data_IF_900229821286
#
_entry.id   IF_900229821286
#
_cell.length_a   1.000
_cell.length_b   1.000
_cell.length_c   1.000
_cell.angle_alpha   90.00
_cell.angle_beta   90.00
_cell.angle_gamma   90.00
#
_symmetry.space_group_name_H-M   'P 1'
#
loop_
_entity.id
_entity.type
_entity.pdbx_description
1 polymer ?
#
# COMPACT_ATOMS: atom_id res chain seq x y z
N UNK A 1 -10.81 42.35 3.62
CA UNK A 1 -10.10 41.28 3.78
C UNK A 1 -9.51 41.56 2.00
N UNK A 2 -8.24 41.47 1.54
CA UNK A 2 -7.88 41.49 0.37
C UNK A 2 -8.19 39.86 -0.18
N UNK A 3 -9.40 39.53 -1.13
CA UNK A 3 -8.98 38.31 -1.63
C UNK A 3 -8.47 37.67 -2.98
N UNK A 4 -7.80 37.03 -2.79
CA UNK A 4 -6.81 36.89 -4.11
C UNK A 4 -7.38 35.97 -4.28
N UNK A 5 -7.56 35.61 -6.02
CA UNK A 5 -8.71 34.59 -7.05
C UNK A 5 -7.54 33.49 -7.46
N UNK A 6 -7.75 32.50 -6.82
CA UNK A 6 -6.78 31.31 -7.29
C UNK A 6 -6.45 30.80 -8.82
N UNK A 7 -7.33 31.59 -9.70
CA UNK A 7 -7.16 31.81 -11.41
C UNK A 7 -5.84 32.35 -11.48
N UNK A 8 -5.34 32.93 -11.01
CA UNK A 8 -4.65 34.26 -10.89
C UNK A 8 -3.18 33.83 -10.89
N UNK A 9 -3.07 32.23 -10.01
CA UNK A 9 -1.77 31.77 -9.74
C UNK A 9 -1.70 30.80 -11.18
N UNK A 10 -0.25 31.02 -11.46
CA UNK A 10 0.31 30.00 -12.11
C UNK A 10 0.02 28.62 -11.96
N UNK A 11 -0.12 27.66 -13.32
CA UNK A 11 -0.50 26.08 -12.89
C UNK A 11 0.65 25.62 -12.01
N UNK A 12 1.68 25.72 -12.54
CA UNK A 12 2.52 25.19 -11.40
C UNK A 12 2.71 26.13 -10.32
N UNK A 13 2.62 27.05 -9.64
CA UNK A 13 2.55 27.08 -8.36
C UNK A 13 1.28 26.46 -7.76
N UNK A 14 0.05 26.38 -8.40
CA UNK A 14 -1.09 25.58 -7.63
C UNK A 14 -1.22 23.90 -7.71
N UNK A 15 -0.11 23.23 -8.69
CA UNK A 15 0.38 21.86 -8.31
C UNK A 15 1.02 21.94 -6.92
N UNK A 16 2.35 23.07 -6.43
CA UNK A 16 2.71 22.46 -5.93
C UNK A 16 1.80 22.77 -4.33
N UNK A 17 1.16 23.88 -4.62
CA UNK A 17 0.36 24.50 -3.29
C UNK A 17 -0.63 23.08 -3.22
N UNK A 18 -1.14 21.91 -3.82
CA UNK A 18 -2.16 21.01 -3.97
C UNK A 18 -0.62 19.71 -3.51
N UNK A 19 -0.11 19.81 -3.59
CA UNK A 19 0.86 18.77 -3.39
C UNK A 19 1.23 18.83 -1.90
N UNK A 20 1.53 20.02 -1.39
CA UNK A 20 2.00 20.05 0.07
C UNK A 20 0.22 20.39 0.60
N UNK A 21 -0.90 20.61 -0.15
CA UNK A 21 -1.69 20.30 1.36
C UNK A 21 -2.13 18.57 1.27
N UNK A 22 -1.66 17.73 0.21
CA UNK A 22 -2.34 16.31 -0.15
C UNK A 22 -1.29 15.22 1.11
N UNK A 23 -0.25 16.50 1.21
CA UNK A 23 0.69 15.42 2.72
C UNK A 23 0.44 15.38 3.89
N UNK A 24 0.03 13.97 4.24
CA UNK A 24 -0.05 13.69 5.14
C UNK A 24 0.28 14.15 6.30
N UNK A 25 -0.30 15.01 7.45
CA UNK A 25 -0.13 15.35 8.79
C UNK A 25 0.18 14.08 9.54
N UNK A 26 1.63 13.29 9.67
CA UNK A 26 1.75 12.54 10.52
C UNK A 26 2.41 13.00 11.86
N UNK A 27 2.55 14.31 12.02
CA UNK A 27 2.97 14.71 12.80
C UNK A 27 2.83 14.26 14.49
N UNK A 28 3.47 14.06 15.18
CA UNK A 28 3.37 13.57 16.59
C UNK A 28 2.27 14.09 17.34
N UNK A 29 1.24 15.59 17.46
CA UNK A 29 0.58 15.97 18.32
C UNK A 29 -0.56 16.41 17.38
N UNK A 30 -0.79 15.93 16.35
CA UNK A 30 -2.49 15.87 15.57
C UNK A 30 -3.18 15.01 16.46
N UNK A 31 -4.03 15.88 16.43
CA UNK A 31 -5.25 15.09 16.82
C UNK A 31 -5.49 14.10 16.20
N UNK A 32 -5.77 12.62 16.71
CA UNK A 32 -6.18 11.62 16.20
C UNK A 32 -7.63 11.42 15.46
N UNK A 33 -8.40 12.70 15.31
CA UNK A 33 -9.70 12.56 15.36
C UNK A 33 -10.04 12.86 13.97
N UNK A 34 -8.59 13.09 13.37
CA UNK A 34 -9.37 13.64 11.30
C UNK A 34 -7.74 12.68 10.60
N UNK A 35 -9.10 12.35 9.47
CA UNK A 35 -8.10 11.53 8.63
C UNK A 35 -6.89 12.02 7.96
N UNK A 36 -5.79 11.61 8.23
CA UNK A 36 -4.45 12.34 7.58
C UNK A 36 -4.48 12.41 6.02
N UNK A 37 -5.54 11.97 5.11
CA UNK A 37 -5.70 12.18 3.92
C UNK A 37 -6.89 12.33 3.69
N UNK A 38 -7.39 13.14 4.49
CA UNK A 38 -8.81 14.32 4.07
C UNK A 38 -8.43 14.72 3.12
N UNK A 39 -7.67 16.19 3.16
CA UNK A 39 -7.37 16.72 2.44
C UNK A 39 -6.83 16.48 0.86
N UNK A 40 -5.56 15.67 1.00
CA UNK A 40 -5.34 14.57 -0.33
C UNK A 40 -6.84 14.08 -0.93
N UNK A 41 -7.89 13.22 -0.45
CA UNK A 41 -9.11 12.97 -1.18
C UNK A 41 -10.04 13.71 -1.63
N UNK A 42 -9.86 14.98 -0.87
CA UNK A 42 -10.57 16.07 -1.21
C UNK A 42 -10.29 16.43 -2.24
N UNK A 43 -9.09 16.68 -2.76
CA UNK A 43 -8.24 17.12 -3.88
C UNK A 43 -7.85 16.35 -4.86
N UNK A 44 -8.12 14.84 -4.99
CA UNK A 44 -8.32 14.01 -5.82
C UNK A 44 -9.68 14.12 -6.43
N UNK A 45 -10.86 14.98 -5.82
CA UNK A 45 -12.28 15.54 -6.58
C UNK A 45 -12.19 16.34 -7.35
N UNK A 46 -11.06 17.12 -7.07
CA UNK A 46 -11.48 18.41 -8.20
C UNK A 46 -11.36 18.55 -9.39
N UNK A 47 -10.07 17.95 -9.98
CA UNK A 47 -9.79 17.31 -11.28
C UNK A 47 -9.08 16.29 -11.90
N UNK A 48 -9.19 15.99 -13.06
CA UNK A 48 -8.12 15.14 -13.02
C UNK A 48 -6.26 15.31 -12.89
N UNK A 49 -6.24 16.60 -13.67
CA UNK A 49 -5.00 17.09 -13.30
C UNK A 49 -4.58 17.14 -11.54
N UNK A 50 -5.13 17.68 -11.19
CA UNK A 50 -5.17 17.63 -9.33
C UNK A 50 -5.11 16.25 -9.28
N UNK A 51 -5.91 15.65 -9.60
CA UNK A 51 -5.99 13.79 -8.57
C UNK A 51 -4.52 13.34 -9.36
N UNK A 52 -3.88 13.46 -10.43
CA UNK A 52 -2.74 12.75 -10.94
C UNK A 52 -1.77 13.61 -9.90
N UNK A 53 -1.44 15.03 -9.65
CA UNK A 53 -1.10 15.56 -8.75
C UNK A 53 -0.42 15.20 -7.60
N UNK A 54 -1.80 14.59 -6.79
CA UNK A 54 -2.30 14.30 -5.42
C UNK A 54 -2.01 12.95 -5.19
N UNK A 55 -1.92 12.02 -5.95
CA UNK A 55 -2.37 10.62 -6.01
C UNK A 55 -1.16 10.20 -5.05
N UNK A 56 0.21 10.94 -6.49
CA UNK A 56 1.79 10.40 -5.28
C UNK A 56 1.83 10.61 -4.13
N UNK A 57 1.32 11.44 -3.46
CA UNK A 57 1.49 12.53 -2.42
C UNK A 57 0.55 10.84 -1.37
N UNK A 58 -0.74 10.45 -1.63
CA UNK A 58 -1.37 10.27 -0.88
C UNK A 58 -1.30 8.51 -0.86
N UNK A 59 -0.50 8.36 -2.01
CA UNK A 59 -0.08 6.68 -2.05
C UNK A 59 1.05 6.16 -1.75
N UNK A 60 2.02 7.35 -0.91
CA UNK A 60 3.58 7.61 -0.79
C UNK A 60 3.63 6.89 0.57
N UNK A 61 2.62 6.71 1.26
CA UNK A 61 2.45 5.86 2.46
C UNK A 61 1.43 5.27 2.51
N UNK A 62 1.29 3.77 2.78
CA UNK A 62 -0.03 3.23 2.66
C UNK A 62 -0.19 2.38 4.19
N UNK A 63 -1.02 2.93 4.97
CA UNK A 63 -1.76 2.16 6.65
C UNK A 63 -3.18 1.20 5.94
N UNK A 64 -2.57 -0.07 6.20
CA UNK A 64 -3.74 -1.56 6.21
C UNK A 64 -3.64 -2.18 7.47
N UNK A 65 -4.01 -1.11 8.37
CA UNK A 65 -4.04 -1.68 10.01
C UNK A 65 -5.36 -2.87 10.16
N UNK A 66 -6.03 -3.04 8.94
CA UNK A 66 -7.42 -4.17 9.37
C UNK A 66 -7.44 -4.68 8.05
N UNK A 67 -8.07 -6.33 8.29
CA UNK A 67 -8.26 -6.59 7.15
C UNK A 67 -9.32 -6.12 6.13
N UNK A 68 -10.30 -5.04 6.65
CA UNK A 68 -11.15 -4.11 6.34
C UNK A 68 -10.29 -3.48 4.76
N UNK A 69 -9.51 -2.99 5.38
CA UNK A 69 -8.81 -1.31 4.74
C UNK A 69 -7.69 -2.63 3.78
N UNK A 70 -6.95 -3.54 4.08
CA UNK A 70 -6.72 -4.84 3.21
C UNK A 70 -7.57 -5.18 1.82
N UNK A 71 -8.62 -5.36 2.32
CA UNK A 71 -9.64 -5.99 1.26
C UNK A 71 -10.06 -4.38 0.30
N UNK A 72 -10.30 -2.98 0.73
CA UNK A 72 -10.78 -2.00 -0.14
C UNK A 72 -9.16 -1.81 -0.87
N UNK A 73 -7.92 -2.20 0.05
CA UNK A 73 -7.18 -1.73 -0.83
C UNK A 73 -7.12 -2.44 -2.59
N UNK A 74 -7.26 -3.91 -1.70
CA UNK A 74 -7.35 -5.14 -3.11
C UNK A 74 -7.99 -4.61 -4.47
N UNK A 75 -9.51 -4.15 -3.63
CA UNK A 75 -10.44 -3.63 -4.57
C UNK A 75 -10.41 -2.55 -5.33
N UNK A 76 -9.02 -1.47 -4.60
CA UNK A 76 -8.62 -0.42 -5.77
C UNK A 76 -7.75 -0.89 -6.43
N UNK A 77 -7.32 -1.65 -6.60
CA UNK A 77 -6.19 -2.20 -7.46
C UNK A 77 -7.16 -3.11 -8.30
N UNK A 78 -7.95 -3.56 -8.34
CA UNK A 78 -8.92 -4.58 -9.28
C UNK A 78 -9.16 -3.33 -10.15
N UNK A 79 -9.74 -2.25 -9.96
CA UNK A 79 -10.46 -1.24 -10.24
C UNK A 79 -9.17 -0.40 -11.33
N UNK A 80 -8.27 -0.23 -10.71
CA UNK A 80 -7.03 0.35 -11.52
C UNK A 80 -6.61 -0.59 -12.54
N UNK A 81 -6.46 -1.90 -12.70
CA UNK A 81 -6.29 -2.74 -13.43
C UNK A 81 -7.44 -2.44 -14.36
N UNK A 82 -8.63 -2.52 -14.53
CA UNK A 82 -9.68 -2.45 -15.18
C UNK A 82 -9.52 -1.41 -16.05
N UNK A 83 -8.85 -0.17 -15.23
CA UNK A 83 -9.04 1.08 -15.70
C UNK A 83 -7.96 1.36 -16.87
N UNK A 84 -6.77 -0.08 -16.68
CA UNK A 84 -5.80 0.10 -17.25
C UNK A 84 -5.90 -0.69 -18.21
N UNK A 85 -6.60 -1.30 -18.40
CA UNK A 85 -6.96 -2.49 -19.67
C UNK A 85 -7.86 -1.67 -20.95
N UNK A 86 -8.46 -0.84 -20.16
CA UNK A 86 -9.60 -0.09 -20.86
C UNK A 86 -8.92 1.07 -21.34
N UNK A 87 -7.88 1.69 -20.81
CA UNK A 87 -7.22 3.38 -21.20
C UNK A 87 -8.40 3.66 -20.72
N UNK A 88 -8.70 4.07 -19.73
CA UNK A 88 -9.75 4.91 -19.19
C UNK A 88 -8.93 5.88 -18.13
N UNK A 89 -9.17 7.50 -18.61
CA UNK A 89 -8.69 8.40 -17.92
C UNK A 89 -8.26 8.70 -16.79
N UNK A 90 -8.98 7.65 -15.76
CA UNK A 90 -8.91 7.75 -14.47
C UNK A 90 -7.85 6.63 -14.04
N UNK A 91 -6.94 6.10 -14.95
CA UNK A 91 -6.30 4.95 -14.54
C UNK A 91 -5.04 5.61 -14.25
N UNK A 92 -4.37 5.33 -12.94
CA UNK A 92 -3.23 5.57 -12.20
C UNK A 92 -2.68 4.04 -11.74
N UNK A 93 -1.24 4.01 -12.01
CA UNK A 93 -0.33 3.08 -11.43
C UNK A 93 0.06 3.34 -9.65
N UNK A 94 -0.85 2.66 -9.02
CA UNK A 94 -0.35 2.55 -7.83
C UNK A 94 0.77 2.10 -7.50
N UNK A 95 1.29 0.97 -8.26
CA UNK A 95 2.23 0.36 -7.41
C UNK A 95 3.99 0.81 -7.49
N UNK A 96 3.80 2.19 -8.49
CA UNK A 96 4.65 3.02 -8.73
C UNK A 96 4.86 3.32 -7.90
N UNK A 97 4.24 4.22 -6.49
CA UNK A 97 4.07 5.66 -6.30
C UNK A 97 3.89 5.24 -4.53
N UNK A 98 3.77 3.78 -3.99
CA UNK A 98 3.90 3.04 -2.76
C UNK A 98 5.39 3.42 -2.31
N UNK A 99 5.84 3.70 -1.63
CA UNK A 99 7.35 4.14 -1.14
C UNK A 99 7.36 3.34 -0.08
N UNK A 100 6.37 3.34 1.28
CA UNK A 100 6.20 2.99 2.28
C UNK A 100 4.74 2.02 2.56
N UNK A 101 4.72 1.04 3.02
CA UNK A 101 3.72 0.01 3.09
C UNK A 101 3.53 -0.29 4.18
N UNK A 102 2.12 -0.42 5.26
CA UNK A 102 2.14 -1.16 6.82
C UNK A 102 1.20 -1.82 6.65
N UNK A 103 1.18 -3.00 7.03
CA UNK A 103 0.53 -3.81 7.03
C UNK A 103 0.26 -4.48 8.97
N UNK A 104 -1.41 -3.91 9.32
CA UNK A 104 -1.08 -4.02 10.61
C UNK A 104 -1.47 -5.55 10.87
N UNK A 105 -2.11 -5.94 11.88
CA UNK A 105 -2.77 -7.29 12.56
C UNK A 105 -4.12 -7.45 12.48
N UNK A 106 -4.25 -8.27 11.47
CA UNK A 106 -5.84 -9.01 11.16
C UNK A 106 -5.60 -10.59 10.99
N UNK A 107 -6.21 -10.65 12.79
CA UNK A 107 -6.29 -12.05 13.09
C UNK A 107 -7.67 -12.25 12.54
N UNK A 108 -7.70 -13.76 12.17
CA UNK A 108 -9.07 -14.17 11.53
C UNK A 108 -9.72 -14.82 9.47
N UNK A 109 -10.38 -15.41 9.33
CA UNK A 109 -10.35 -15.88 8.21
C UNK A 109 -11.36 -14.31 7.70
N UNK A 110 -11.27 -13.91 6.45
CA UNK A 110 -11.69 -12.70 5.85
C UNK A 110 -13.41 -12.70 5.96
N UNK A 111 -14.36 -13.16 6.74
CA UNK A 111 -15.31 -13.09 7.23
C UNK A 111 -15.95 -12.31 7.71
N UNK A 112 -16.37 -11.52 7.22
CA UNK A 112 -17.19 -9.89 7.43
C UNK A 112 -17.98 -10.27 8.73
N UNK A 113 -18.17 -9.21 9.89
CA UNK A 113 -19.47 -9.44 10.60
C UNK A 113 -20.56 -9.27 10.54
N UNK A 114 -21.42 -9.54 10.53
CA UNK A 114 -22.78 -8.92 10.00
C UNK A 114 -23.25 -7.90 10.29
N UNK A 115 -23.29 -6.76 9.91
CA UNK A 115 -23.85 -5.40 10.15
C UNK A 115 -24.24 -4.84 9.61
N UNK A 116 -26.13 -4.12 9.95
CA UNK A 116 -26.96 -3.60 9.36
C UNK A 116 -27.03 -2.23 8.78
N UNK A 117 -25.75 -1.51 8.53
CA UNK A 117 -25.50 -0.51 8.06
C UNK A 117 -24.38 0.09 7.08
N UNK A 118 -24.55 0.23 5.90
CA UNK A 118 -23.89 0.11 4.89
C UNK A 118 -24.29 0.43 3.80
N UNK A 119 -24.97 1.98 2.99
CA UNK A 119 -25.43 1.73 1.81
C UNK A 119 -25.82 1.32 0.61
N UNK A 120 -24.31 0.61 0.77
CA UNK A 120 -22.86 -0.18 -0.47
C UNK A 120 -23.48 -1.41 -0.11
N UNK A 121 -23.70 -2.05 -0.91
CA UNK A 121 -23.69 -3.80 -0.88
C UNK A 121 -22.42 -3.98 -1.37
N UNK A 122 -21.22 -4.52 -0.46
CA UNK A 122 -20.63 -4.85 -0.30
C UNK A 122 -21.02 -6.27 -0.98
N UNK A 123 -20.24 -6.62 -2.20
CA UNK A 123 -21.05 -8.31 -3.12
C UNK A 123 -19.99 -9.00 -1.37
N UNK A 124 -20.92 -10.28 -1.01
CA UNK A 124 -20.24 -11.28 -0.09
C UNK A 124 -19.54 -11.73 -1.32
N UNK A 125 -18.57 -11.63 -2.12
CA UNK A 125 -17.23 -11.89 -2.29
C UNK A 125 -16.25 -12.86 -1.20
N UNK A 126 -16.25 -13.98 -1.20
CA UNK A 126 -15.01 -14.37 -0.76
C UNK A 126 -14.08 -13.73 -1.73
N UNK A 127 -13.42 -12.69 -1.11
CA UNK A 127 -12.64 -12.02 -1.78
C UNK A 127 -10.91 -12.40 -1.14
N UNK A 128 -11.02 -13.94 -2.58
CA UNK A 128 -9.74 -14.27 -2.13
C UNK A 128 -8.59 -13.20 -2.55
N UNK A 129 -7.53 -13.46 -1.73
CA UNK A 129 -6.47 -12.66 -1.82
C UNK A 129 -5.87 -12.41 -2.63
N UNK A 130 -6.01 -11.57 -3.70
CA UNK A 130 -5.28 -11.50 -5.36
C UNK A 130 -3.63 -11.09 -4.71
N UNK A 131 -3.34 -12.27 -5.05
CA UNK A 131 -1.83 -12.27 -4.80
C UNK A 131 -0.90 -11.84 -5.89
N UNK A 132 -1.19 -11.60 -7.23
CA UNK A 132 -1.50 -11.27 -8.20
C UNK A 132 -1.48 -10.01 -8.30
N UNK A 133 -2.29 -9.16 -7.79
CA UNK A 133 -2.55 -7.89 -7.80
C UNK A 133 -1.39 -7.05 -6.65
N UNK A 134 -1.44 -7.67 -5.49
CA UNK A 134 -0.90 -7.33 -4.32
C UNK A 134 0.41 -7.32 -3.93
N UNK A 135 1.04 -8.07 -4.85
CA UNK A 135 2.72 -8.63 -5.02
C UNK A 135 3.72 -7.48 -5.27
N UNK A 136 2.73 -6.95 -6.35
CA UNK A 136 3.78 -5.39 -6.79
C UNK A 136 4.26 -4.40 -6.11
N UNK A 137 2.83 -4.38 -5.41
CA UNK A 137 2.79 -3.30 -4.48
C UNK A 137 3.14 -3.51 -3.36
N UNK A 138 3.74 -4.65 -2.66
CA UNK A 138 4.35 -4.87 -1.76
C UNK A 138 5.46 -5.16 -1.86
N UNK A 139 5.52 -5.52 -2.28
CA UNK A 139 7.55 -5.95 -3.23
C UNK A 139 8.07 -4.68 -3.28
N UNK A 140 7.44 -3.80 -4.26
CA UNK A 140 7.70 -2.67 -5.23
C UNK A 140 7.81 -1.35 -3.78
N UNK A 141 7.40 -1.81 -2.32
CA UNK A 141 7.48 -0.72 -1.44
C UNK A 141 9.23 -0.68 -1.08
N UNK A 142 10.00 0.40 -0.84
CA UNK A 142 11.03 0.42 -0.29
C UNK A 142 11.20 -0.08 1.17
N UNK A 143 10.25 0.42 1.94
CA UNK A 143 9.76 0.12 3.06
C UNK A 143 9.10 0.01 3.53
N UNK A 144 8.51 -2.22 4.31
CA UNK A 144 7.42 -2.10 4.53
C UNK A 144 7.37 -2.64 6.18
N UNK A 145 6.26 -2.67 6.91
CA UNK A 145 5.96 -2.84 8.12
C UNK A 145 4.76 -3.91 7.78
N UNK A 146 5.12 -4.72 8.46
CA UNK A 146 4.59 -6.20 8.53
C UNK A 146 3.97 -6.44 9.88
N UNK A 147 2.61 -6.72 10.62
CA UNK A 147 2.40 -7.45 11.56
C UNK A 147 2.86 -9.27 11.77
N UNK A 148 3.40 -10.07 12.57
CA UNK A 148 4.19 -10.94 12.41
C UNK A 148 3.04 -11.92 11.79
N UNK A 149 1.45 -12.05 12.73
CA UNK A 149 0.60 -12.97 12.25
C UNK A 149 0.91 -12.91 10.57
N UNK A 150 0.90 -11.88 9.76
CA UNK A 150 0.77 -11.49 8.30
C UNK A 150 1.93 -12.22 7.31
N UNK A 151 3.26 -12.81 7.95
CA UNK A 151 3.92 -13.02 7.02
C UNK A 151 4.06 -14.08 6.28
N UNK A 152 2.55 -14.66 6.25
CA UNK A 152 2.42 -15.77 4.97
C UNK A 152 1.46 -14.87 4.00
N UNK A 153 1.21 -13.59 3.93
CA UNK A 153 0.83 -13.01 2.59
C UNK A 153 2.31 -12.67 2.02
N UNK A 154 3.33 -11.86 3.10
CA UNK A 154 4.75 -11.79 2.30
C UNK A 154 5.29 -13.22 1.39
N UNK A 155 5.03 -14.04 2.23
CA UNK A 155 5.77 -15.68 1.62
C UNK A 155 4.67 -16.07 0.58
N UNK A 156 3.50 -15.48 0.36
CA UNK A 156 2.88 -15.64 -0.56
C UNK A 156 3.36 -14.66 -1.81
N UNK A 157 3.24 -13.28 -1.72
CA UNK A 157 3.99 -12.61 -2.37
C UNK A 157 5.40 -12.71 -3.01
N UNK A 158 6.09 -13.00 -2.22
CA UNK A 158 7.27 -13.80 -2.82
C UNK A 158 7.39 -14.88 -3.81
N UNK A 159 6.12 -15.55 -3.07
CA UNK A 159 6.61 -17.12 -4.22
C UNK A 159 5.65 -16.76 -5.43
N UNK A 160 4.82 -15.95 -5.34
CA UNK A 160 4.13 -15.55 -6.71
C UNK A 160 5.02 -14.67 -7.50
N UNK A 161 5.79 -13.77 -6.81
CA UNK A 161 6.77 -13.34 -8.03
C UNK A 161 8.13 -14.04 -8.40
N UNK A 162 8.28 -14.74 -7.89
CA UNK A 162 9.92 -15.70 -8.50
C UNK A 162 9.31 -16.39 -9.03
N UNK A 163 8.21 -17.29 -9.11
CA UNK A 163 7.17 -17.85 -9.97
C UNK A 163 6.79 -17.32 -11.28
N UNK A 164 6.54 -16.07 -11.29
CA UNK A 164 5.71 -14.91 -12.67
C UNK A 164 7.26 -14.84 -13.39
N UNK A 165 8.53 -14.61 -12.91
CA UNK A 165 9.58 -13.98 -13.44
C UNK A 165 10.04 -15.82 -14.21
N UNK A 166 10.06 -16.39 -13.98
CA UNK A 166 10.10 -18.11 -14.41
C UNK A 166 9.62 -18.22 -15.79
N UNK A 167 8.18 -17.55 -16.15
CA UNK A 167 7.45 -17.72 -17.33
C UNK A 167 7.95 -16.51 -18.13
N UNK A 168 8.93 -15.78 -18.38
CA UNK A 168 9.28 -14.79 -18.99
C UNK A 168 10.50 -14.61 -19.74
N UNK A 169 11.79 -15.77 -18.92
CA UNK A 169 12.90 -15.62 -19.22
C UNK A 169 13.34 -16.39 -20.48
N UNK A 170 13.18 -15.69 -21.49
CA UNK A 170 13.92 -16.06 -22.81
C UNK A 170 14.36 -14.59 -23.13
N UNK A 171 15.83 -14.78 -23.00
CA UNK A 171 17.00 -13.52 -23.40
C UNK A 171 17.58 -12.50 -21.89
N UNK A 172 18.41 -13.31 -21.67
CA UNK A 172 19.01 -12.14 -20.37
C UNK A 172 19.07 -10.39 -20.44
N UNK A 173 18.86 -10.05 -19.65
CA UNK A 173 19.74 -8.91 -18.90
C UNK A 173 18.95 -8.42 -17.50
N UNK A 174 20.06 -8.79 -16.65
CA UNK A 174 20.94 -7.81 -15.52
C UNK A 174 18.98 -8.32 -14.49
N UNK A 175 19.52 -9.63 -13.37
CA UNK A 175 18.75 -9.85 -12.60
C UNK A 175 18.59 -9.13 -11.57
N UNK A 176 17.54 -8.04 -11.90
CA UNK A 176 17.08 -7.27 -10.49
C UNK A 176 16.19 -8.31 -9.90
N UNK A 177 16.20 -8.37 -8.52
CA UNK A 177 15.09 -9.02 -8.07
C UNK A 177 14.10 -8.26 -8.09
N UNK A 178 12.98 -9.54 -7.70
CA UNK A 178 11.43 -8.81 -8.12
C UNK A 178 11.14 -8.18 -6.75
N UNK A 179 11.62 -7.41 -5.81
CA UNK A 179 11.44 -6.86 -4.94
C UNK A 179 12.62 -5.85 -4.33
N UNK A 180 12.05 -4.15 -4.62
CA UNK A 180 12.86 -3.30 -4.03
C UNK A 180 12.87 -3.01 -2.39
N UNK A 181 12.44 -3.65 -2.16
CA UNK A 181 11.87 -3.40 -0.39
C UNK A 181 13.58 -3.32 0.34
N UNK A 182 14.30 -2.31 1.15
CA UNK A 182 15.38 -2.49 1.77
C UNK A 182 14.98 -1.99 3.30
N UNK A 183 14.04 -1.36 3.89
CA UNK A 183 13.58 -1.35 5.31
C UNK A 183 12.25 -2.72 5.23
N UNK A 184 12.74 -3.41 6.73
CA UNK A 184 11.31 -4.03 6.75
C UNK A 184 11.29 -3.79 8.02
N UNK A 185 10.44 -3.99 8.49
CA UNK A 185 9.82 -3.36 10.53
C UNK A 185 8.90 -4.96 10.34
N UNK A 186 9.01 -5.11 11.28
CA UNK A 186 8.47 -6.57 12.06
C UNK A 186 7.90 -6.05 12.93
N UNK A 187 6.30 -6.22 13.33
CA UNK A 187 5.22 -5.35 13.96
C UNK A 187 4.92 -6.74 15.42
N UNK A 188 4.85 -6.75 16.66
CA UNK A 188 3.98 -7.67 17.60
C UNK A 188 5.05 -8.54 17.66
N UNK A 189 4.13 -9.54 18.98
CA UNK A 189 4.96 -10.37 19.55
C UNK A 189 5.04 -11.62 18.29
N UNK A 190 6.78 -11.80 18.75
CA UNK A 190 7.59 -12.85 18.45
C UNK A 190 7.53 -14.54 18.59
N UNK A 191 5.84 -14.97 19.06
CA UNK A 191 5.45 -16.31 19.43
C UNK A 191 5.66 -17.31 18.08
N UNK A 192 5.35 -16.70 17.33
CA UNK A 192 5.47 -17.76 15.77
C UNK A 192 6.31 -17.75 14.82
N UNK A 193 7.32 -19.30 14.93
CA UNK A 193 8.02 -19.34 14.18
C UNK A 193 8.06 -18.71 12.84
N UNK A 194 9.16 -17.86 12.69
CA UNK A 194 9.44 -17.38 11.41
C UNK A 194 9.86 -18.14 10.46
N UNK A 195 10.28 -19.66 10.82
CA UNK A 195 10.30 -20.96 9.51
C UNK A 195 10.00 -20.91 8.70
N UNK A 196 8.69 -20.97 8.14
CA UNK A 196 7.91 -21.22 7.05
C UNK A 196 8.41 -19.97 6.21
N UNK A 197 8.71 -18.70 6.45
CA UNK A 197 9.62 -17.71 5.73
C UNK A 197 11.03 -17.86 5.24
N UNK A 198 11.78 -17.87 6.60
CA UNK A 198 13.07 -18.57 6.66
C UNK A 198 13.62 -19.68 5.59
N UNK A 199 12.55 -20.56 5.89
CA UNK A 199 13.11 -21.89 5.69
C UNK A 199 12.83 -21.81 4.10
N UNK A 200 12.36 -21.14 2.90
CA UNK A 200 12.20 -21.10 1.68
C UNK A 200 13.16 -20.00 0.95
N UNK A 201 13.73 -20.63 0.19
CA UNK A 201 14.78 -19.89 -0.85
C UNK A 201 14.43 -18.20 -1.00
N UNK A 202 13.56 -18.36 -1.24
CA UNK A 202 13.38 -16.98 -1.92
C UNK A 202 12.60 -15.99 -0.52
N UNK A 203 12.27 -16.36 0.52
CA UNK A 203 12.24 -15.65 1.67
C UNK A 203 13.73 -15.54 2.36
N UNK A 204 15.07 -16.27 2.04
CA UNK A 204 16.16 -16.12 2.78
C UNK A 204 16.47 -14.88 1.54
N UNK A 205 16.67 -15.42 0.13
CA UNK A 205 16.94 -14.09 -0.83
C UNK A 205 16.30 -12.71 -0.52
N UNK A 206 15.70 -12.65 0.15
CA UNK A 206 14.14 -11.38 0.65
C UNK A 206 15.06 -10.70 1.66
N UNK A 207 15.45 -12.02 2.67
CA UNK A 207 16.08 -11.12 4.04
C UNK A 207 17.24 -11.12 3.54
N UNK A 208 18.23 -11.35 2.78
CA UNK A 208 19.68 -10.92 2.17
C UNK A 208 19.59 -9.90 1.69
N UNK A 209 18.71 -9.58 0.92
CA UNK A 209 18.52 -8.12 0.17
C UNK A 209 17.89 -6.82 1.22
N UNK A 210 17.47 -7.37 2.37
CA UNK A 210 17.05 -5.91 3.08
C UNK A 210 18.40 -5.41 4.13
N UNK A 211 18.41 -3.97 4.05
CA UNK A 211 19.60 -3.48 4.85
C UNK A 211 19.27 -3.03 6.35
N UNK A 212 17.89 -2.48 6.11
CA UNK A 212 17.64 -2.20 7.68
C UNK A 212 16.12 -3.41 7.89
N UNK A 213 16.96 -3.88 9.27
CA UNK A 213 15.71 -4.77 10.09
C UNK A 213 15.06 -4.30 11.29
N UNK A 214 13.70 -3.85 11.56
CA UNK A 214 13.43 -3.22 12.77
C UNK A 214 12.79 -4.33 13.13
N UNK A 215 12.65 -4.70 14.45
CA UNK A 215 11.85 -5.39 15.25
C UNK A 215 11.15 -4.33 16.13
N UNK A 216 9.89 -4.40 16.37
CA UNK A 216 9.13 -3.79 17.08
C UNK A 216 7.93 -4.66 18.28
N UNK A 217 8.27 -4.97 19.20
CA UNK A 217 7.49 -5.55 20.32
C UNK A 217 6.08 -4.57 20.40
N UNK A 218 4.94 -4.87 20.37
CA UNK A 218 3.64 -4.45 20.98
C UNK A 218 3.90 -4.16 22.71
N UNK A 219 4.67 -4.76 23.51
CA UNK A 219 5.11 -4.36 24.70
C UNK A 219 5.79 -2.57 24.88
N UNK A 220 6.19 -2.13 24.12
CA UNK A 220 6.69 -0.72 24.56
C UNK A 220 6.00 0.75 24.01
N UNK A 221 4.20 0.28 23.79
CA UNK A 221 3.61 1.54 23.96
C UNK A 221 2.34 0.97 25.15
N UNK A 222 2.65 0.94 26.28
CA UNK A 222 2.02 0.73 27.31
C UNK A 222 2.68 1.90 27.99
#
# INVERSE_FOLDING_TARGET
PISFRFNDLPTELALIIFKHAAQPPFARHAPYTRDPYSSALSLCQVSKIVRCAVLPELLHTVLLSTARQLLAFIWALRMQKKYIDQQHDLSFDYASCVDMMSIGDFRGPLQSPPIPFSPLPMPELECELDISLLAPVILGASSLAIHFNNLNLLSKCLKHACNSDVDLNVDHKNSLLPWSTRSLTLLGMFFHPWWPFVGSVHGYAFLASIQHLTLLDSASFQ
#
